data_IF_815453779344
#
_entry.id   IF_815453779344
#
_cell.length_a   1.000
_cell.length_b   1.000
_cell.length_c   1.000
_cell.angle_alpha   90.00
_cell.angle_beta   90.00
_cell.angle_gamma   90.00
#
_symmetry.space_group_name_H-M   'P 1'
#
loop_
_entity.id
_entity.type
_entity.pdbx_description
1 polymer ?
#
# COMPACT_ATOMS: atom_id res chain seq x y z
N UNK A 1 -16.28 24.54 -19.86
CA UNK A 1 -15.98 26.16 -19.67
C UNK A 1 -14.49 25.80 -18.60
N UNK A 2 -13.58 26.32 -19.13
CA UNK A 2 -11.96 26.30 -18.76
C UNK A 2 -12.08 27.41 -17.63
N UNK A 3 -12.41 27.49 -16.36
CA UNK A 3 -12.75 28.47 -15.53
C UNK A 3 -10.79 28.79 -15.20
N UNK A 4 -10.35 30.05 -15.86
CA UNK A 4 -9.08 30.49 -15.38
C UNK A 4 -8.46 30.21 -14.19
N UNK A 5 -7.65 30.00 -13.66
CA UNK A 5 -7.19 29.81 -12.42
C UNK A 5 -6.61 31.53 -11.46
N UNK A 6 -6.81 32.31 -12.76
CA UNK A 6 -6.03 33.55 -12.48
C UNK A 6 -7.51 34.39 -11.39
N UNK A 7 -8.64 34.09 -12.04
CA UNK A 7 -10.22 34.41 -11.31
C UNK A 7 -9.93 33.83 -9.90
N UNK A 8 -9.76 33.14 -9.09
CA UNK A 8 -9.82 32.37 -8.12
C UNK A 8 -9.11 32.85 -6.87
N UNK A 9 -9.46 33.04 -5.97
CA UNK A 9 -9.49 33.36 -4.13
C UNK A 9 -8.28 32.26 -4.24
N UNK A 10 -6.84 32.83 -3.10
CA UNK A 10 -5.78 31.89 -2.80
C UNK A 10 -6.04 30.67 -1.77
N UNK A 11 -7.67 30.61 -1.24
CA UNK A 11 -8.50 29.31 -0.88
C UNK A 11 -9.07 28.64 -1.91
N UNK A 12 -9.76 29.04 -2.96
CA UNK A 12 -9.93 28.37 -3.37
C UNK A 12 -9.35 27.54 -4.67
N UNK A 13 -8.08 28.50 -5.08
CA UNK A 13 -6.71 27.72 -6.05
C UNK A 13 -5.93 26.69 -4.85
N UNK A 14 -6.22 26.27 -3.50
CA UNK A 14 -5.65 25.53 -2.63
C UNK A 14 -6.76 24.18 -2.26
N UNK A 15 -7.95 24.43 -2.30
CA UNK A 15 -9.20 23.84 -2.49
C UNK A 15 -8.87 22.71 -3.94
N UNK A 16 -8.87 23.57 -5.11
CA UNK A 16 -8.69 22.73 -6.58
C UNK A 16 -7.59 22.06 -6.39
N UNK A 17 -6.45 22.92 -6.26
CA UNK A 17 -5.32 21.59 -6.21
C UNK A 17 -5.04 20.35 -5.16
N UNK A 18 -6.05 20.60 -4.25
CA UNK A 18 -6.27 19.39 -3.48
C UNK A 18 -6.71 18.24 -4.13
N UNK A 19 -8.31 18.75 -4.67
CA UNK A 19 -9.01 17.78 -5.81
C UNK A 19 -8.47 17.38 -6.35
N UNK A 20 -7.70 18.10 -7.50
CA UNK A 20 -6.88 17.34 -8.38
C UNK A 20 -5.59 16.37 -8.36
N UNK A 21 -5.10 16.45 -7.01
CA UNK A 21 -4.32 15.85 -6.17
C UNK A 21 -4.80 14.23 -5.57
N UNK A 22 -6.05 14.54 -5.23
CA UNK A 22 -6.97 13.61 -4.74
C UNK A 22 -7.53 12.49 -5.92
N UNK A 23 -7.85 13.18 -6.76
CA UNK A 23 -8.60 13.18 -8.24
C UNK A 23 -6.84 12.00 -8.82
N UNK A 24 -5.86 12.32 -9.07
CA UNK A 24 -4.66 11.51 -9.94
C UNK A 24 -3.90 10.75 -8.54
N UNK A 25 -4.80 10.97 -7.00
CA UNK A 25 -4.36 9.25 -6.29
C UNK A 25 -5.31 8.19 -6.78
N UNK A 26 -6.96 8.84 -6.70
CA UNK A 26 -7.98 8.04 -7.56
C UNK A 26 -7.42 7.12 -8.91
N UNK A 27 -7.06 7.59 -9.43
CA UNK A 27 -6.86 7.34 -11.01
C UNK A 27 -5.55 6.82 -11.03
N UNK A 28 -4.51 7.09 -9.95
CA UNK A 28 -3.34 5.98 -9.87
C UNK A 28 -3.66 4.83 -8.98
N UNK A 29 -4.65 4.90 -8.41
CA UNK A 29 -5.26 3.57 -7.35
C UNK A 29 -6.04 2.81 -8.46
N UNK A 30 -6.81 3.18 -9.54
CA UNK A 30 -7.82 2.49 -10.24
C UNK A 30 -6.58 1.74 -11.41
N UNK A 31 -5.65 2.06 -12.27
CA UNK A 31 -5.25 1.97 -12.51
C UNK A 31 -4.15 0.43 -11.96
N UNK A 32 -3.78 0.39 -10.59
CA UNK A 32 -3.21 0.03 -9.56
C UNK A 32 -4.11 -1.27 -9.68
N UNK A 33 -5.36 -0.89 -9.34
CA UNK A 33 -6.52 -1.76 -8.95
C UNK A 33 -6.55 -3.24 -10.35
N UNK A 34 -6.45 -2.41 -11.75
CA UNK A 34 -6.76 -2.85 -12.92
C UNK A 34 -5.64 -3.60 -13.16
N UNK A 35 -4.21 -3.22 -13.02
CA UNK A 35 -3.25 -3.74 -12.87
C UNK A 35 -3.32 -5.50 -12.35
N UNK A 36 -4.16 -5.74 -11.16
CA UNK A 36 -4.25 -6.53 -10.31
C UNK A 36 -2.79 -6.95 -8.94
N UNK A 37 -2.59 -5.34 -9.34
CA UNK A 37 -1.52 -5.07 -7.99
C UNK A 37 -2.16 -4.25 -6.88
N UNK A 38 -2.06 -4.64 -5.47
CA UNK A 38 -2.29 -4.59 -4.31
C UNK A 38 -1.63 -3.41 -3.69
N UNK A 39 -2.45 -2.04 -3.29
CA UNK A 39 -2.32 -0.89 -2.93
C UNK A 39 -1.14 -1.33 -1.37
N UNK A 40 -0.22 -0.28 -1.52
CA UNK A 40 0.86 -0.21 -0.40
C UNK A 40 0.39 -0.21 0.64
N UNK A 41 -0.90 0.30 1.37
CA UNK A 41 -1.33 -0.13 2.73
C UNK A 41 -2.08 -1.69 2.99
N UNK A 42 -2.12 -1.89 1.65
CA UNK A 42 -2.93 -3.22 1.79
C UNK A 42 -1.68 -4.17 1.97
N UNK A 43 -0.50 -3.98 1.27
CA UNK A 43 0.59 -4.38 1.05
C UNK A 43 1.22 -4.52 2.83
N UNK A 44 1.26 -3.17 3.24
CA UNK A 44 2.00 -3.22 4.79
C UNK A 44 0.72 -3.84 5.82
N UNK A 45 0.09 -4.17 5.15
CA UNK A 45 -1.50 -4.61 6.38
C UNK A 45 -1.26 -6.18 6.35
N UNK A 46 -1.00 -6.69 5.25
CA UNK A 46 -0.79 -8.14 4.74
C UNK A 46 0.38 -8.83 5.65
N UNK A 47 1.39 -7.93 5.81
CA UNK A 47 3.14 -8.35 5.75
C UNK A 47 2.58 -8.06 7.64
N UNK A 48 2.00 -7.06 7.88
CA UNK A 48 1.65 -7.63 9.75
C UNK A 48 1.02 -8.23 10.29
N UNK A 49 -0.35 -8.66 9.80
CA UNK A 49 -0.84 -9.70 10.18
C UNK A 49 -0.02 -10.92 9.49
N UNK A 50 0.52 -11.14 8.73
CA UNK A 50 1.83 -12.44 8.73
C UNK A 50 2.99 -11.98 9.79
N UNK A 51 3.42 -11.46 10.70
CA UNK A 51 3.83 -10.99 11.31
C UNK A 51 3.69 -11.63 12.31
N UNK A 52 1.95 -11.08 13.16
CA UNK A 52 1.32 -11.29 14.06
C UNK A 52 0.98 -12.67 14.30
N UNK A 53 1.10 -13.71 13.18
CA UNK A 53 -0.05 -15.05 12.56
C UNK A 53 1.68 -15.59 13.43
N UNK A 54 2.66 -15.03 12.84
CA UNK A 54 4.27 -15.96 13.56
C UNK A 54 4.44 -15.74 15.25
N UNK A 55 3.95 -14.86 15.54
CA UNK A 55 4.25 -14.37 17.31
C UNK A 55 2.47 -14.98 17.89
N UNK A 56 1.96 -15.39 17.37
CA UNK A 56 0.33 -16.21 17.75
C UNK A 56 0.88 -17.49 17.72
N UNK A 57 1.59 -17.90 16.90
CA UNK A 57 1.57 -19.71 16.84
C UNK A 57 3.21 -19.89 18.24
N UNK A 58 3.92 -18.61 18.09
CA UNK A 58 5.01 -18.80 19.38
C UNK A 58 5.03 -17.23 19.87
N UNK A 59 4.70 -17.19 20.65
CA UNK A 59 4.45 -15.67 21.56
C UNK A 59 6.05 -15.41 22.12
N UNK A 60 7.19 -16.34 22.32
CA UNK A 60 8.10 -16.52 23.41
C UNK A 60 9.57 -16.77 22.12
N UNK A 61 9.09 -16.79 20.71
CA UNK A 61 9.57 -16.68 19.78
C UNK A 61 10.95 -15.94 19.58
N UNK A 62 12.03 -16.16 19.93
CA UNK A 62 13.35 -15.18 19.46
C UNK A 62 14.08 -15.65 18.16
N UNK A 63 13.20 -16.46 17.64
CA UNK A 63 13.59 -17.03 16.10
C UNK A 63 13.60 -16.26 14.92
N UNK A 64 14.34 -16.28 14.24
CA UNK A 64 14.29 -15.20 12.92
C UNK A 64 13.05 -15.51 12.24
N UNK A 65 12.16 -15.10 11.51
CA UNK A 65 11.12 -15.54 10.95
C UNK A 65 12.10 -15.46 9.73
N UNK A 66 12.16 -17.05 8.42
CA UNK A 66 12.65 -16.60 7.52
C UNK A 66 12.07 -15.86 6.47
N UNK A 67 12.75 -14.76 5.39
CA UNK A 67 12.14 -14.23 4.72
C UNK A 67 10.84 -15.00 3.56
N UNK A 68 11.30 -16.13 3.00
CA UNK A 68 10.74 -17.01 2.60
C UNK A 68 9.12 -17.20 2.89
N UNK A 69 9.11 -17.63 4.22
CA UNK A 69 8.19 -17.66 5.41
C UNK A 69 7.17 -16.86 5.37
N UNK A 70 7.94 -15.67 5.84
CA UNK A 70 7.09 -14.00 5.74
C UNK A 70 6.31 -14.13 4.54
N UNK A 71 7.18 -13.69 3.01
CA UNK A 71 6.53 -14.05 1.79
C UNK A 71 5.31 -14.79 1.23
N UNK A 72 5.42 -15.59 1.94
CA UNK A 72 4.07 -16.65 1.40
C UNK A 72 2.94 -16.14 2.48
N UNK A 73 3.36 -16.34 3.63
CA UNK A 73 2.42 -15.98 4.65
C UNK A 73 1.56 -14.19 4.45
N UNK A 74 2.56 -13.87 3.88
CA UNK A 74 1.70 -12.22 3.27
C UNK A 74 1.11 -12.36 2.00
N UNK A 75 1.64 -13.21 1.40
CA UNK A 75 0.60 -13.20 0.01
C UNK A 75 -0.49 -14.13 0.40
N UNK A 76 -0.63 -15.26 1.46
CA UNK A 76 -1.81 -15.41 1.80
C UNK A 76 -2.96 -14.87 2.64
N UNK A 77 -2.62 -14.07 3.48
CA UNK A 77 -3.26 -12.45 4.01
C UNK A 77 -3.93 -11.92 2.87
N UNK A 78 -3.11 -11.56 1.94
CA UNK A 78 -3.80 -10.84 0.54
C UNK A 78 -4.78 -11.23 0.30
N UNK A 79 -4.52 -12.73 -0.05
CA UNK A 79 -5.66 -13.76 -0.85
C UNK A 79 -6.52 -13.74 -0.16
N UNK A 80 -6.91 -13.99 1.19
CA UNK A 80 -7.72 -13.96 2.54
C UNK A 80 -8.51 -12.79 2.59
N UNK A 81 -7.39 -11.66 2.48
CA UNK A 81 -8.49 -10.08 2.28
C UNK A 81 -9.68 -10.34 0.94
N UNK A 82 -8.83 -10.48 -0.18
CA UNK A 82 -9.41 -10.72 -1.64
C UNK A 82 -11.03 -11.76 -1.48
N UNK A 83 -10.82 -12.68 -0.91
CA UNK A 83 -12.08 -13.21 -0.62
C UNK A 83 -13.39 -12.99 0.33
N UNK A 84 -12.14 -12.67 1.46
CA UNK A 84 -13.43 -11.30 2.26
C UNK A 84 -14.14 -10.16 1.78
N UNK A 85 -13.26 -9.74 0.97
CA UNK A 85 -14.52 -8.92 0.29
C UNK A 85 -15.04 -9.37 -0.43
N UNK A 86 -14.52 -10.07 -1.51
CA UNK A 86 -15.98 -10.70 -2.46
C UNK A 86 -17.19 -11.07 -1.81
N UNK A 87 -17.11 -11.99 -0.46
CA UNK A 87 -17.61 -12.77 0.24
C UNK A 87 -18.76 -11.54 0.75
N UNK A 88 -18.17 -10.05 1.10
CA UNK A 88 -18.88 -9.19 1.54
C UNK A 88 -19.69 -8.22 0.18
N UNK A 89 -20.01 -8.77 -1.08
CA UNK A 89 -20.45 -8.01 -2.35
C UNK A 89 -19.70 -6.93 -2.64
N UNK A 90 -18.26 -6.73 -2.44
CA UNK A 90 -17.44 -5.71 -2.64
C UNK A 90 -16.98 -6.86 -4.10
N UNK A 91 -16.75 -5.68 -5.23
CA UNK A 91 -16.16 -6.00 -6.67
C UNK A 91 -14.51 -6.74 -6.55
N UNK A 92 -14.63 -7.90 -7.12
CA UNK A 92 -13.40 -8.88 -6.56
C UNK A 92 -12.46 -8.04 -7.18
N UNK A 93 -11.01 -8.41 -6.45
CA UNK A 93 -10.22 -7.91 -6.97
C UNK A 93 -8.90 -9.18 -7.26
N UNK A 94 -8.69 -8.93 -8.15
CA UNK A 94 -8.10 -10.71 -8.96
C UNK A 94 -6.66 -10.10 -8.66
N UNK A 95 -5.81 -10.27 -7.88
CA UNK A 95 -4.40 -10.66 -7.81
C UNK A 95 -3.30 -11.41 -8.53
N UNK A 96 -2.55 -11.35 -9.37
CA UNK A 96 -1.44 -11.96 -9.82
C UNK A 96 -0.40 -12.09 -8.83
N UNK A 97 0.20 -13.24 -9.01
CA UNK A 97 1.09 -13.78 -8.14
C UNK A 97 2.17 -12.95 -8.57
N UNK A 98 2.65 -12.12 -9.66
CA UNK A 98 3.79 -11.57 -10.39
C UNK A 98 3.31 -10.02 -9.56
N UNK A 99 2.36 -9.45 -9.87
CA UNK A 99 2.04 -8.68 -8.88
C UNK A 99 2.26 -8.25 -7.38
N UNK A 100 1.65 -9.01 -6.87
CA UNK A 100 2.08 -9.26 -5.35
C UNK A 100 3.23 -9.58 -5.17
N UNK A 101 4.23 -10.02 -5.40
CA UNK A 101 5.43 -10.10 -5.65
C UNK A 101 6.48 -9.08 -5.98
N UNK A 102 6.12 -8.57 -7.02
CA UNK A 102 6.38 -7.55 -7.27
C UNK A 102 6.50 -5.84 -6.25
N UNK A 103 5.02 -5.98 -5.82
CA UNK A 103 4.50 -5.32 -5.11
C UNK A 103 5.34 -4.83 -3.27
N UNK A 104 5.50 -6.53 -3.11
CA UNK A 104 6.13 -6.58 -1.83
C UNK A 104 7.39 -6.83 -1.79
N UNK A 105 8.29 -6.86 -2.52
CA UNK A 105 9.48 -7.02 -3.04
C UNK A 105 9.72 -4.99 -3.04
N UNK A 106 9.24 -4.16 -3.77
CA UNK A 106 9.40 -2.71 -3.87
C UNK A 106 8.92 -2.25 -2.12
N UNK A 107 8.21 -2.47 -1.24
CA UNK A 107 8.20 -2.29 -0.38
C UNK A 107 8.77 -2.86 0.36
N UNK A 108 9.37 -3.78 0.17
CA UNK A 108 10.44 -4.28 1.45
C UNK A 108 12.10 -3.58 1.12
N UNK A 109 12.06 -3.30 -0.15
CA UNK A 109 13.26 -3.24 -0.77
C UNK A 109 13.29 -1.53 -0.76
N UNK A 110 12.06 -0.92 -0.97
CA UNK A 110 12.47 0.41 -0.21
C UNK A 110 12.59 1.20 0.95
N UNK A 111 13.86 1.11 1.05
CA UNK A 111 15.09 2.19 1.96
C UNK A 111 14.22 3.18 2.12
N UNK A 112 13.63 2.90 3.88
CA UNK A 112 12.96 4.00 4.76
C UNK A 112 13.56 5.22 4.17
N UNK A 113 13.18 6.23 3.39
CA UNK A 113 14.21 6.99 2.90
C UNK A 113 13.65 8.47 4.07
N UNK A 114 13.83 7.78 5.10
CA UNK A 114 13.48 8.77 6.54
C UNK A 114 14.19 8.97 7.33
N UNK A 115 15.99 8.58 6.88
CA UNK A 115 16.65 8.79 8.18
C UNK A 115 16.78 9.78 8.72
N UNK A 116 17.82 9.67 9.63
CA UNK A 116 17.63 11.15 10.20
C UNK A 116 18.65 12.38 8.54
N UNK A 117 17.71 14.01 8.84
CA UNK A 117 18.22 14.55 8.08
C UNK A 117 19.88 14.58 8.68
N UNK A 118 20.97 14.53 7.96
CA UNK A 118 22.00 15.21 8.36
C UNK A 118 21.68 16.38 9.08
N UNK A 119 22.02 17.00 10.34
CA UNK A 119 22.18 17.96 10.82
C UNK A 119 23.49 18.98 10.10
N UNK A 120 23.15 19.91 9.04
CA UNK A 120 24.49 20.88 8.72
C UNK A 120 24.86 21.04 10.27
N UNK A 121 25.82 20.53 9.94
CA UNK A 121 27.63 21.78 11.26
C UNK A 121 27.13 22.75 10.85
N UNK A 122 26.96 23.96 11.35
CA UNK A 122 27.20 25.35 11.53
C UNK A 122 29.09 25.75 12.16
#
# INVERSE_FOLDING_TARGET
MRTKLTTLSEAERIAHARDLGRDRKRAERERARDAGRPDPATVDRAIVEAVRSFFSADPQSVRPIAPDALLRVAALQLLRRAHAAHDAGAEPIHYTREAVSEALYARLSASARGGPKAQKAA
#
